data_IF_395270139403
#
_entry.id   IF_395270139403
#
_cell.length_a   1.000
_cell.length_b   1.000
_cell.length_c   1.000
_cell.angle_alpha   90.00
_cell.angle_beta   90.00
_cell.angle_gamma   90.00
#
_symmetry.space_group_name_H-M   'P 1'
#
loop_
_entity.id
_entity.type
_entity.pdbx_description
1 polymer ?
#
# COMPACT_ATOMS: atom_id res chain seq x y z
N UNK A 1 35.63 -0.41 34.48
CA UNK A 1 34.92 -0.01 33.76
C UNK A 1 34.40 -1.11 32.91
N UNK A 2 32.59 -1.79 33.59
CA UNK A 2 32.42 -2.64 33.41
C UNK A 2 30.93 -1.94 31.76
N UNK A 3 30.77 -2.46 30.47
CA UNK A 3 29.98 -2.69 29.83
C UNK A 3 29.52 -3.81 29.55
N UNK A 4 27.99 -4.23 29.88
CA UNK A 4 27.21 -5.31 29.92
C UNK A 4 26.46 -5.29 28.85
N UNK A 5 26.54 -6.83 27.88
CA UNK A 5 25.76 -7.06 27.14
C UNK A 5 25.13 -8.69 27.34
N UNK A 6 23.66 -8.26 27.47
CA UNK A 6 22.65 -9.05 28.27
C UNK A 6 21.27 -9.09 27.27
N UNK A 7 21.21 -10.31 26.54
CA UNK A 7 20.40 -11.03 26.46
C UNK A 7 20.52 -12.69 26.37
N UNK A 8 20.16 -13.58 26.85
CA UNK A 8 20.68 -14.86 26.31
C UNK A 8 19.71 -15.47 25.35
N UNK A 9 20.80 -16.13 24.96
CA UNK A 9 20.46 -17.50 24.66
C UNK A 9 21.45 -18.40 23.55
N UNK A 10 22.87 -18.33 24.15
CA UNK A 10 24.00 -18.93 23.40
C UNK A 10 23.84 -20.30 23.40
N UNK A 11 23.18 -21.36 22.98
CA UNK A 11 23.30 -23.15 23.64
C UNK A 11 24.86 -22.81 22.52
N UNK A 12 26.06 -23.18 23.07
CA UNK A 12 27.59 -23.71 22.43
C UNK A 12 27.26 -24.91 22.55
N UNK A 13 27.83 -25.05 21.10
CA UNK A 13 27.87 -26.83 20.70
C UNK A 13 29.19 -26.58 20.01
N UNK A 14 29.96 -27.62 20.93
CA UNK A 14 31.59 -27.59 20.61
C UNK A 14 31.23 -29.27 19.58
N UNK A 15 31.62 -28.97 18.60
CA UNK A 15 31.96 -30.39 17.91
C UNK A 15 33.00 -30.43 17.22
N UNK A 16 33.84 -31.24 18.16
CA UNK A 16 34.90 -31.60 17.43
C UNK A 16 34.96 -32.64 16.70
N UNK A 17 35.36 -32.54 15.09
CA UNK A 17 35.02 -33.28 14.12
C UNK A 17 36.68 -34.13 13.33
N UNK A 18 36.35 -35.27 13.44
CA UNK A 18 37.20 -36.23 13.20
C UNK A 18 37.29 -36.76 11.76
N UNK A 19 38.18 -36.44 10.80
CA UNK A 19 38.61 -35.95 9.66
C UNK A 19 37.40 -37.54 8.79
N UNK A 20 36.10 -37.58 8.60
CA UNK A 20 35.25 -38.39 7.97
C UNK A 20 33.78 -37.94 7.91
N UNK A 21 33.73 -37.30 7.28
CA UNK A 21 31.96 -37.31 6.37
C UNK A 21 31.85 -35.72 5.56
N UNK A 22 33.14 -35.64 4.58
CA UNK A 22 32.51 -34.76 4.01
C UNK A 22 31.68 -34.79 2.66
N UNK A 23 30.48 -35.07 3.41
CA UNK A 23 29.46 -35.77 2.65
C UNK A 23 27.54 -34.71 3.04
N UNK A 24 28.03 -34.03 3.96
CA UNK A 24 26.78 -32.78 4.22
C UNK A 24 26.63 -32.06 4.36
N UNK A 25 28.27 -30.82 3.80
CA UNK A 25 28.25 -29.57 3.41
C UNK A 25 27.45 -29.06 2.38
N UNK A 26 26.61 -29.48 1.46
CA UNK A 26 25.43 -29.15 0.83
C UNK A 26 23.82 -28.93 1.72
N UNK A 27 23.95 -28.31 2.08
CA UNK A 27 22.21 -27.65 2.87
C UNK A 27 22.05 -26.41 3.52
N UNK A 28 23.10 -25.47 3.06
CA UNK A 28 22.92 -24.01 3.41
C UNK A 28 23.36 -23.63 2.13
N UNK A 29 22.40 -23.62 1.44
CA UNK A 29 22.13 -22.69 0.31
C UNK A 29 20.95 -22.26 0.96
N UNK A 30 21.55 -20.95 1.66
CA UNK A 30 20.87 -19.72 1.96
C UNK A 30 19.82 -18.98 0.46
N UNK A 31 18.70 -19.75 0.18
CA UNK A 31 18.69 -19.17 -1.07
C UNK A 31 17.32 -18.17 -0.11
N UNK A 32 18.13 -17.00 0.11
CA UNK A 32 17.40 -15.73 0.01
C UNK A 32 16.40 -15.86 -1.32
N UNK A 33 15.28 -16.61 -1.58
CA UNK A 33 14.14 -16.34 -1.83
C UNK A 33 13.85 -14.70 -1.42
N UNK A 34 13.98 -13.87 -2.60
CA UNK A 34 13.63 -12.65 -2.46
C UNK A 34 12.05 -12.71 -2.52
N UNK A 35 10.84 -13.23 -1.37
CA UNK A 35 9.76 -14.00 -1.14
C UNK A 35 9.26 -12.07 -1.80
N UNK A 36 8.62 -12.10 -3.12
CA UNK A 36 8.01 -10.70 -3.36
C UNK A 36 6.63 -10.12 -2.10
N UNK A 37 7.21 -9.50 -1.43
CA UNK A 37 6.27 -8.84 -0.68
C UNK A 37 4.52 -8.46 -0.87
N UNK A 38 3.89 -9.25 -0.28
CA UNK A 38 2.85 -8.96 -1.14
C UNK A 38 2.06 -7.33 -0.96
N UNK A 39 1.65 -6.76 -2.07
CA UNK A 39 1.24 -5.83 -2.29
C UNK A 39 0.58 -5.50 -2.94
N UNK A 40 -0.69 -4.04 -2.88
CA UNK A 40 -1.81 -4.28 -3.16
C UNK A 40 -2.04 -2.91 -3.96
N UNK A 41 -3.43 -2.71 -4.53
CA UNK A 41 -3.69 -1.69 -6.00
C UNK A 41 -4.87 -0.88 -4.92
N UNK A 42 -4.89 0.11 -4.58
CA UNK A 42 -5.86 1.30 -4.05
C UNK A 42 -6.58 1.76 -5.36
N UNK A 43 -7.85 1.45 -5.41
CA UNK A 43 -8.79 2.17 -5.99
C UNK A 43 -9.65 3.28 -4.86
N UNK A 44 -9.29 4.52 -5.18
CA UNK A 44 -10.02 5.43 -4.12
C UNK A 44 -10.86 6.27 -4.89
N UNK A 45 -12.04 6.65 -4.00
CA UNK A 45 -13.62 6.49 -4.67
C UNK A 45 -14.46 7.14 -3.29
N UNK A 46 -15.14 8.10 -4.04
CA UNK A 46 -15.72 9.05 -3.18
C UNK A 46 -17.38 9.35 -3.46
N UNK A 47 -17.98 9.39 -2.85
CA UNK A 47 -19.91 9.31 -2.46
C UNK A 47 -20.34 10.91 -3.34
N UNK A 48 -19.48 11.61 -3.35
CA UNK A 48 -19.70 13.00 -3.47
C UNK A 48 -19.41 13.35 -4.39
N UNK A 49 -18.75 12.71 -5.83
CA UNK A 49 -18.36 12.77 -6.92
C UNK A 49 -18.90 11.94 -8.05
N UNK A 50 -19.99 12.38 -9.10
CA UNK A 50 -20.86 11.09 -9.94
C UNK A 50 -19.38 10.35 -10.58
N UNK A 51 -18.27 10.97 -11.21
CA UNK A 51 -17.28 10.68 -11.98
C UNK A 51 -16.33 9.27 -11.46
N UNK A 52 -16.80 9.39 -10.05
CA UNK A 52 -16.18 8.54 -8.82
C UNK A 52 -17.32 7.11 -8.52
N UNK A 53 -18.89 7.79 -7.96
CA UNK A 53 -19.50 7.07 -8.02
C UNK A 53 -20.19 5.54 -8.52
N UNK A 54 -20.45 6.13 -10.01
CA UNK A 54 -20.90 5.31 -11.39
C UNK A 54 -19.62 4.06 -11.58
N UNK A 55 -18.70 4.54 -12.22
CA UNK A 55 -17.12 3.52 -11.94
C UNK A 55 -17.15 2.64 -10.66
N UNK A 56 -17.05 3.13 -9.10
CA UNK A 56 -17.14 2.41 -8.19
C UNK A 56 -18.21 1.08 -8.10
N UNK A 57 -19.63 1.82 -8.43
CA UNK A 57 -20.55 1.06 -8.68
C UNK A 57 -20.46 -0.11 -9.53
N UNK A 58 -20.14 0.13 -10.75
CA UNK A 58 -19.68 -0.74 -11.63
C UNK A 58 -18.60 -1.47 -11.79
N UNK A 59 -17.77 -1.08 -10.64
CA UNK A 59 -16.63 -2.05 -10.32
C UNK A 59 -16.99 -3.13 -9.31
N UNK A 60 -17.90 -2.32 -8.32
CA UNK A 60 -18.20 -2.92 -6.69
C UNK A 60 -19.41 -4.39 -7.46
N UNK A 61 -20.14 -3.91 -8.66
CA UNK A 61 -21.46 -5.46 -9.68
C UNK A 61 -20.34 -6.25 -9.58
N UNK A 62 -19.04 -5.91 -9.84
CA UNK A 62 -18.73 -7.46 -10.79
C UNK A 62 -17.98 -8.82 -9.45
N UNK A 63 -18.01 -9.76 -9.81
CA UNK A 63 -17.95 -10.49 -8.49
C UNK A 63 -16.79 -11.08 -8.16
N UNK A 64 -16.91 -11.58 -6.68
CA UNK A 64 -15.39 -11.50 -6.18
C UNK A 64 -14.98 -10.18 -4.72
N UNK A 65 -16.00 -9.37 -5.00
CA UNK A 65 -15.56 -8.32 -4.21
C UNK A 65 -16.20 -8.88 -2.63
N UNK A 66 -15.72 -8.31 -1.28
CA UNK A 66 -15.95 -9.04 -0.24
C UNK A 66 -15.73 -7.74 0.55
N UNK A 67 -16.38 -7.44 1.36
CA UNK A 67 -16.18 -6.53 2.69
C UNK A 67 -14.50 -6.35 2.64
N UNK A 68 -14.14 -5.63 2.99
CA UNK A 68 -12.51 -5.29 3.40
C UNK A 68 -12.37 -4.69 5.56
N UNK A 69 -11.29 -4.34 5.80
CA UNK A 69 -11.67 -3.38 6.99
C UNK A 69 -11.99 -2.04 6.60
N UNK A 70 -12.29 -1.61 7.72
CA UNK A 70 -12.96 -0.17 7.79
C UNK A 70 -11.94 0.89 8.14
N UNK A 71 -11.27 1.98 7.15
CA UNK A 71 -10.41 2.60 7.78
C UNK A 71 -10.63 4.15 8.57
N UNK A 72 -10.06 4.34 9.53
CA UNK A 72 -10.17 5.77 9.86
C UNK A 72 -10.15 7.00 8.98
N UNK A 73 -11.34 7.77 9.15
CA UNK A 73 -12.38 8.16 10.35
C UNK A 73 -13.31 7.09 10.19
N UNK A 74 -14.02 6.92 9.00
CA UNK A 74 -15.13 6.15 8.71
C UNK A 74 -15.10 5.48 7.31
N UNK A 75 -13.91 5.04 6.47
CA UNK A 75 -14.14 4.83 4.84
C UNK A 75 -13.83 3.31 5.06
N UNK A 76 -15.11 3.08 4.13
CA UNK A 76 -15.35 1.51 3.54
C UNK A 76 -14.29 0.69 3.00
N UNK A 77 -14.04 0.03 3.19
CA UNK A 77 -13.17 -1.06 2.07
C UNK A 77 -13.48 -2.29 0.89
N UNK A 78 -13.15 -2.71 0.28
CA UNK A 78 -13.60 -4.03 -0.55
C UNK A 78 -12.13 -4.08 -1.06
N UNK A 79 -12.70 -5.81 -0.76
CA UNK A 79 -11.16 -6.95 -1.00
C UNK A 79 -11.26 -7.49 -2.31
N UNK A 80 -10.67 -7.59 -3.38
CA UNK A 80 -11.01 -8.57 -4.22
C UNK A 80 -9.50 -8.84 -5.00
N UNK A 81 -8.87 -10.09 -4.43
CA UNK A 81 -7.41 -10.30 -5.09
C UNK A 81 -5.97 -9.71 -3.96
N UNK A 82 -5.65 -8.51 -4.72
CA UNK A 82 -4.41 -7.54 -4.87
C UNK A 82 -5.32 -6.32 -5.28
N UNK A 83 -6.06 -6.53 -5.36
CA UNK A 83 -6.80 -4.57 -5.55
C UNK A 83 -7.77 -4.27 -4.15
N UNK A 84 -7.94 -3.43 -3.93
CA UNK A 84 -8.82 -2.64 -2.88
C UNK A 84 -9.77 -1.16 -3.49
N UNK A 85 -10.96 -1.43 -3.32
CA UNK A 85 -11.61 -0.51 -3.10
C UNK A 85 -11.96 0.44 -2.03
N UNK A 86 -11.49 1.46 -1.88
CA UNK A 86 -11.73 2.46 -0.86
C UNK A 86 -13.06 3.80 -1.35
N UNK A 87 -13.59 3.84 -0.64
CA UNK A 87 -14.65 4.57 -0.78
C UNK A 87 -15.33 5.62 0.75
N UNK A 88 -15.12 6.47 0.35
CA UNK A 88 -15.40 7.84 1.72
C UNK A 88 -16.82 8.96 1.55
N UNK A 89 -16.79 9.42 2.22
CA UNK A 89 -17.72 10.63 1.83
C UNK A 89 -17.01 12.24 1.29
N UNK A 90 -15.38 12.22 1.89
CA UNK A 90 -14.56 13.31 1.48
C UNK A 90 -14.21 13.66 0.48
N UNK A 91 -13.76 14.65 0.09
CA UNK A 91 -12.87 15.22 -1.21
C UNK A 91 -11.38 14.40 -1.67
N UNK A 92 -11.68 14.12 -2.75
CA UNK A 92 -10.17 13.27 -3.14
C UNK A 92 -9.02 13.92 -2.90
N UNK A 93 -8.88 15.55 -3.09
CA UNK A 93 -7.64 15.95 -2.97
C UNK A 93 -7.56 16.54 -1.65
N UNK A 94 -8.08 15.95 -0.38
CA UNK A 94 -7.52 15.63 0.82
C UNK A 94 -7.33 14.40 1.61
N UNK A 95 -7.17 13.75 0.22
CA UNK A 95 -6.87 11.90 1.11
C UNK A 95 -5.70 12.35 1.64
N UNK A 96 -4.40 12.98 2.37
CA UNK A 96 -3.17 12.97 2.39
C UNK A 96 -2.81 11.12 3.35
N UNK A 97 -1.86 11.10 3.19
CA UNK A 97 -1.34 9.51 3.63
C UNK A 97 -2.25 8.37 3.60
N UNK A 98 -2.86 8.22 2.65
CA UNK A 98 -4.13 7.13 2.51
C UNK A 98 -3.34 5.84 2.57
N UNK A 99 -2.15 5.67 1.65
CA UNK A 99 -1.18 4.53 2.06
C UNK A 99 -0.80 4.31 3.21
N UNK A 100 0.00 5.59 3.45
CA UNK A 100 0.31 4.81 5.18
C UNK A 100 -0.61 4.85 6.20
N UNK A 101 -1.71 5.16 6.19
CA UNK A 101 -3.30 4.98 7.42
C UNK A 101 -3.89 3.35 6.52
N UNK A 102 -3.91 3.32 5.27
CA UNK A 102 -3.95 1.62 5.04
C UNK A 102 -2.81 0.71 5.92
N UNK A 103 -1.78 0.60 5.22
CA UNK A 103 -0.84 -0.15 5.93
C UNK A 103 -0.35 0.09 7.36
N UNK A 104 -0.67 0.93 8.01
CA UNK A 104 -1.65 0.92 9.79
C UNK A 104 -2.42 0.11 9.73
N UNK A 105 -3.71 0.26 9.07
CA UNK A 105 -5.12 -0.75 8.95
C UNK A 105 -5.19 -2.16 8.85
N UNK A 106 -4.22 -2.04 7.30
CA UNK A 106 -4.26 -3.68 6.98
C UNK A 106 -2.82 -4.74 6.77
N UNK A 107 -1.65 -3.79 7.55
CA UNK A 107 -0.40 -4.56 7.55
C UNK A 107 0.06 -4.78 5.98
N UNK A 108 -0.25 -4.19 4.95
CA UNK A 108 -0.32 -4.74 3.38
C UNK A 108 0.41 -3.39 2.70
N UNK A 109 1.69 -3.76 2.44
CA UNK A 109 2.20 -2.24 1.52
C UNK A 109 0.91 -2.29 0.35
N UNK A 110 1.41 -0.95 -0.27
CA UNK A 110 0.60 -0.26 -0.91
C UNK A 110 1.81 0.13 -2.91
N UNK A 111 1.40 -1.10 -3.52
CA UNK A 111 2.01 -0.41 -4.62
C UNK A 111 1.36 0.46 -5.63
N UNK A 112 0.17 0.53 -5.54
CA UNK A 112 -0.13 1.69 -6.66
C UNK A 112 -1.18 2.40 -5.92
N UNK A 113 -2.04 3.93 -5.94
CA UNK A 113 -2.76 4.33 -5.49
C UNK A 113 -3.44 5.15 -6.74
N UNK A 114 -5.02 4.67 -6.92
CA UNK A 114 -6.03 5.09 -8.33
C UNK A 114 -7.32 6.05 -7.82
N UNK A 115 -7.24 7.51 -8.22
CA UNK A 115 -7.83 7.83 -7.71
C UNK A 115 -9.14 7.92 -9.24
N UNK A 116 -10.57 7.56 -8.63
CA UNK A 116 -11.65 7.90 -9.40
C UNK A 116 -12.12 9.26 -9.23
N UNK A 117 -12.00 10.25 -10.07
CA UNK A 117 -12.31 11.45 -9.59
C UNK A 117 -12.75 12.27 -11.31
N UNK A 118 -13.51 13.42 -11.24
CA UNK A 118 -14.01 14.30 -12.48
C UNK A 118 -12.77 15.18 -12.85
N UNK A 119 -12.73 15.19 -13.94
CA UNK A 119 -11.53 16.29 -14.14
C UNK A 119 -12.63 17.36 -14.95
N UNK A 120 -12.59 18.63 -14.94
CA UNK A 120 -13.30 19.30 -15.01
C UNK A 120 -12.56 20.46 -15.95
N UNK A 121 -13.03 20.89 -17.12
CA UNK A 121 -12.54 21.48 -18.18
C UNK A 121 -13.61 22.43 -19.22
N UNK A 122 -13.39 23.62 -19.39
CA UNK A 122 -13.81 24.51 -19.55
C UNK A 122 -14.27 24.37 -20.90
N UNK A 123 -13.88 23.37 -22.36
CA UNK A 123 -14.26 23.00 -23.18
C UNK A 123 -15.61 22.21 -23.65
N UNK A 124 -16.09 21.76 -22.67
CA UNK A 124 -17.33 20.50 -22.34
C UNK A 124 -16.94 19.77 -23.13
N UNK A 125 -16.04 19.10 -23.79
CA UNK A 125 -15.96 17.92 -24.14
C UNK A 125 -15.80 16.69 -23.49
N UNK A 126 -16.35 15.90 -24.06
CA UNK A 126 -16.51 14.22 -23.33
C UNK A 126 -14.71 13.64 -23.33
N UNK A 127 -14.32 13.42 -22.05
CA UNK A 127 -13.13 13.03 -22.08
C UNK A 127 -12.79 11.93 -21.29
N UNK A 128 -12.02 10.89 -20.95
CA UNK A 128 -11.21 10.16 -20.17
C UNK A 128 -9.91 10.29 -20.13
N UNK A 129 -9.28 10.64 -18.80
CA UNK A 129 -7.83 11.45 -18.59
C UNK A 129 -7.34 10.64 -17.65
N UNK A 130 -6.02 10.47 -17.45
CA UNK A 130 -5.31 9.69 -16.56
C UNK A 130 -4.17 11.14 -16.47
N UNK A 131 -4.08 11.58 -15.45
CA UNK A 131 -2.83 12.47 -15.12
C UNK A 131 -2.40 12.04 -13.55
N UNK A 132 -0.34 11.43 -13.25
CA UNK A 132 -0.43 11.98 -11.67
C UNK A 132 -0.72 12.87 -10.89
N UNK A 133 -0.95 12.50 -9.54
CA UNK A 133 -1.25 13.73 -8.98
C UNK A 133 0.04 14.44 -8.37
N UNK A 134 -0.10 15.81 -8.37
CA UNK A 134 1.16 16.64 -7.48
C UNK A 134 0.97 18.24 -7.78
N UNK A 135 1.92 18.81 -7.06
CA UNK A 135 2.00 20.20 -6.93
C UNK A 135 3.32 20.74 -7.30
N UNK A 136 3.93 20.57 -8.95
CA UNK A 136 5.24 21.74 -9.18
C UNK A 136 5.58 22.22 -8.69
N UNK A 137 5.00 23.10 -7.89
CA UNK A 137 5.95 24.40 -7.67
C UNK A 137 6.20 24.08 -6.13
N UNK A 138 5.85 23.50 -5.53
CA UNK A 138 6.01 23.38 -3.65
C UNK A 138 7.67 22.78 -3.64
N UNK A 139 8.02 23.77 -2.54
CA UNK A 139 9.64 23.40 -1.86
C UNK A 139 8.96 21.91 -1.31
N UNK A 140 10.23 21.00 -0.80
CA UNK A 140 10.25 20.03 0.04
C UNK A 140 10.03 20.03 1.43
N UNK A 141 9.98 21.22 1.85
CA UNK A 141 9.53 21.68 3.04
C UNK A 141 8.18 22.70 3.05
N UNK A 142 7.50 22.43 2.20
CA UNK A 142 5.76 23.28 1.78
C UNK A 142 5.06 22.60 1.63
N UNK A 143 3.88 22.29 3.05
CA UNK A 143 2.64 21.56 2.31
C UNK A 143 1.77 21.71 1.77
N UNK A 144 0.71 20.82 0.73
CA UNK A 144 0.18 21.64 -0.12
C UNK A 144 -0.98 21.95 1.20
N UNK A 145 -1.74 22.89 0.75
CA UNK A 145 -3.21 23.45 1.53
C UNK A 145 -4.49 22.65 0.64
N UNK A 146 -4.38 21.50 -0.74
CA UNK A 146 -5.31 20.90 -1.61
C UNK A 146 -4.67 20.26 -2.33
N UNK A 147 -3.77 19.05 -2.07
CA UNK A 147 -3.57 17.75 -2.82
C UNK A 147 -3.56 16.56 -2.19
N UNK A 148 -3.58 15.33 -3.06
CA UNK A 148 -3.10 14.34 -2.07
C UNK A 148 -1.63 13.91 -2.02
N UNK A 149 -0.98 13.42 -1.06
CA UNK A 149 0.09 13.12 -1.28
C UNK A 149 0.31 12.02 -1.13
N UNK A 150 0.80 10.98 -1.75
CA UNK A 150 0.93 9.22 -1.58
C UNK A 150 2.83 9.44 -1.76
N UNK A 151 3.35 8.20 -0.55
CA UNK A 151 4.76 8.45 -0.60
C UNK A 151 5.26 7.24 -2.26
N UNK A 152 5.87 7.56 -3.03
CA UNK A 152 6.76 7.17 -3.93
C UNK A 152 7.99 6.56 -3.06
N UNK A 153 7.96 5.35 -2.82
CA UNK A 153 8.75 4.32 -2.48
C UNK A 153 10.33 4.97 -2.89
#
# INVERSE_FOLDING_TARGET
MVLKISSQNIIGFSFQTNATCIKSLLSATCRVTLAKRETVTLIVTTTSDPASINPAAALLAMPGWTAGPILPPDMKSFVNKQTRVIQHDGSIVKENDLDSRWDEAASIAVDEVIFLSRHTAVSNRPALTVHPIGVLHLKEEESPSVIVNVRTE
#
